data_IF_175633842101
#
_entry.id   IF_175633842101
#
_cell.length_a   1.000
_cell.length_b   1.000
_cell.length_c   1.000
_cell.angle_alpha   90.00
_cell.angle_beta   90.00
_cell.angle_gamma   90.00
#
_symmetry.space_group_name_H-M   'P 1'
#
loop_
_entity.id
_entity.type
_entity.pdbx_description
1 polymer ?
#
# COMPACT_ATOMS: atom_id res chain seq x y z
N UNK A 1 1.02 25.46 3.10
CA UNK A 1 0.17 26.30 3.17
C UNK A 1 -0.39 27.23 1.31
N UNK A 2 1.44 27.68 1.18
CA UNK A 2 1.45 28.42 -0.37
C UNK A 2 0.49 27.77 -1.46
N UNK A 3 0.92 26.22 -1.41
CA UNK A 3 0.88 25.67 -2.82
C UNK A 3 -0.57 25.12 -2.93
N UNK A 4 -1.52 25.43 -2.03
CA UNK A 4 -3.04 25.13 -2.25
C UNK A 4 -3.55 26.12 -2.94
N UNK A 5 -3.58 27.46 -2.86
CA UNK A 5 -4.27 28.02 -3.12
C UNK A 5 -3.31 28.62 -4.82
N UNK A 6 -2.35 27.99 -5.22
CA UNK A 6 -1.56 27.70 -6.20
C UNK A 6 -2.70 26.98 -6.92
N UNK A 7 -2.76 25.81 -6.55
CA UNK A 7 -3.38 24.71 -7.29
C UNK A 7 -4.60 24.94 -7.85
N UNK A 8 -5.52 25.78 -6.98
CA UNK A 8 -6.86 26.07 -6.97
C UNK A 8 -6.95 26.94 -8.41
N UNK A 9 -5.82 28.00 -8.59
CA UNK A 9 -5.81 29.22 -9.45
C UNK A 9 -5.43 28.04 -10.75
N UNK A 10 -4.44 27.14 -10.61
CA UNK A 10 -4.30 25.93 -12.07
C UNK A 10 -5.63 25.44 -12.27
N UNK A 11 -6.49 24.93 -11.34
CA UNK A 11 -7.51 24.36 -11.86
C UNK A 11 -8.99 25.36 -12.15
N UNK A 12 -8.48 26.36 -11.81
CA UNK A 12 -10.12 27.58 -12.34
C UNK A 12 -9.08 28.42 -13.78
N UNK A 13 -7.90 27.92 -13.69
CA UNK A 13 -7.48 28.40 -14.99
C UNK A 13 -7.95 27.41 -16.37
N UNK A 14 -7.47 25.73 -16.04
CA UNK A 14 -7.28 24.86 -16.66
C UNK A 14 -9.04 24.51 -17.03
N UNK A 15 -10.12 25.13 -16.23
CA UNK A 15 -11.72 25.15 -16.92
C UNK A 15 -11.87 26.30 -17.68
N UNK A 16 -11.13 27.46 -17.66
CA UNK A 16 -11.27 28.34 -18.44
C UNK A 16 -12.11 29.12 -17.61
N UNK A 17 -12.42 29.69 -16.13
CA UNK A 17 -13.10 30.35 -15.14
C UNK A 17 -12.33 31.42 -14.82
N UNK A 18 -13.29 32.39 -14.90
CA UNK A 18 -12.49 33.99 -14.41
C UNK A 18 -12.24 33.84 -12.42
N UNK A 19 -11.57 34.65 -11.73
CA UNK A 19 -12.17 34.88 -10.34
C UNK A 19 -13.48 35.21 -9.96
N UNK A 20 -14.21 35.84 -11.09
CA UNK A 20 -15.48 36.27 -10.51
C UNK A 20 -16.54 35.24 -10.78
N UNK A 21 -16.39 34.66 -11.87
CA UNK A 21 -17.38 33.16 -11.99
C UNK A 21 -16.88 32.02 -10.66
N UNK A 22 -15.95 31.73 -10.37
CA UNK A 22 -15.35 31.17 -9.32
C UNK A 22 -15.53 31.51 -7.58
N UNK A 23 -15.25 32.58 -7.52
CA UNK A 23 -15.71 33.29 -6.09
C UNK A 23 -17.11 33.60 -5.87
N UNK A 24 -17.94 33.50 -7.03
CA UNK A 24 -19.52 34.47 -6.92
C UNK A 24 -20.43 32.90 -5.79
N UNK A 25 -20.44 34.42 -4.48
CA UNK A 25 -21.59 33.99 -3.67
C UNK A 25 -20.60 32.88 -2.67
N UNK A 26 -19.12 32.35 -2.50
CA UNK A 26 -18.35 32.16 -1.90
C UNK A 26 -17.45 32.53 -1.19
N UNK A 27 -17.34 33.72 -1.92
CA UNK A 27 -16.09 34.88 -0.83
C UNK A 27 -15.80 36.23 -1.89
N UNK A 28 -15.80 37.03 -1.58
CA UNK A 28 -14.99 38.00 -2.27
C UNK A 28 -13.74 37.79 -3.62
N UNK A 29 -14.15 38.59 -5.06
CA UNK A 29 -12.91 38.85 -5.32
C UNK A 29 -11.35 38.79 -5.23
N UNK A 30 -11.18 40.01 -3.94
CA UNK A 30 -10.77 40.17 -3.61
C UNK A 30 -9.65 38.90 -2.37
N UNK A 31 -10.21 37.88 -1.89
CA UNK A 31 -10.36 37.01 -1.26
C UNK A 31 -9.87 36.00 -1.97
N UNK A 32 -9.97 35.89 -2.89
CA UNK A 32 -10.08 34.42 -3.95
C UNK A 32 -8.33 34.87 -4.77
N UNK A 33 -8.31 35.90 -5.05
CA UNK A 33 -7.31 36.53 -5.36
C UNK A 33 -5.75 36.57 -4.39
N UNK A 34 -6.12 36.62 -3.16
CA UNK A 34 -5.07 36.79 -2.23
C UNK A 34 -4.77 35.03 -1.47
N UNK A 35 -5.94 34.07 -1.75
CA UNK A 35 -5.64 32.97 -1.91
C UNK A 35 -5.06 32.23 -2.70
N UNK A 36 -5.35 32.50 -4.02
CA UNK A 36 -4.65 32.19 -5.24
C UNK A 36 -3.17 32.13 -5.16
N UNK A 37 -2.70 33.15 -5.09
CA UNK A 37 -1.49 34.19 -4.61
C UNK A 37 -0.75 33.40 -3.35
N UNK A 38 -1.38 32.31 -2.58
CA UNK A 38 -0.79 32.00 -1.46
C UNK A 38 -0.60 32.98 0.02
N UNK A 39 -1.08 34.11 0.08
CA UNK A 39 -1.11 35.48 0.97
C UNK A 39 -2.11 35.24 2.08
N UNK A 40 -3.14 34.65 1.73
CA UNK A 40 -4.32 34.04 2.75
C UNK A 40 -4.67 33.01 2.60
N UNK A 41 -5.09 32.24 3.81
CA UNK A 41 -5.87 30.95 3.94
C UNK A 41 -7.41 31.11 3.81
N UNK A 42 -8.22 30.18 3.61
CA UNK A 42 -9.53 29.72 2.97
C UNK A 42 -10.56 28.88 4.46
N UNK A 43 -11.23 28.96 4.46
CA UNK A 43 -12.04 28.37 5.31
C UNK A 43 -12.54 27.30 4.67
N UNK A 44 -12.40 25.58 5.09
CA UNK A 44 -12.64 24.18 4.79
C UNK A 44 -13.93 24.16 3.95
N UNK A 45 -15.03 24.95 4.75
CA UNK A 45 -16.14 25.19 3.77
C UNK A 45 -15.66 26.06 2.58
N UNK A 46 -15.32 26.66 2.11
CA UNK A 46 -15.15 27.84 0.58
C UNK A 46 -14.28 26.65 0.21
N UNK A 47 -13.36 26.22 0.72
CA UNK A 47 -12.65 25.34 -0.28
C UNK A 47 -13.02 24.38 -0.95
N UNK A 48 -14.47 23.87 -0.07
CA UNK A 48 -15.13 22.70 -1.10
C UNK A 48 -15.38 22.94 -1.55
N UNK A 49 -16.55 24.01 -1.47
CA UNK A 49 -17.41 24.93 -2.59
C UNK A 49 -16.19 25.42 -3.71
N UNK A 50 -14.83 25.48 -3.42
CA UNK A 50 -14.34 25.89 -4.95
C UNK A 50 -14.53 24.94 -5.76
N UNK A 51 -14.08 23.42 -5.08
CA UNK A 51 -14.10 22.17 -5.45
C UNK A 51 -15.20 21.84 -6.37
N UNK A 52 -16.47 21.94 -5.87
CA UNK A 52 -17.70 21.93 -6.01
C UNK A 52 -18.18 22.58 -7.61
N UNK A 53 -17.85 23.54 -7.37
CA UNK A 53 -18.07 24.65 -8.76
C UNK A 53 -17.44 24.12 -9.85
N UNK A 54 -15.98 24.17 -9.84
CA UNK A 54 -15.20 23.48 -10.50
C UNK A 54 -15.15 22.21 -11.07
N UNK A 55 -16.49 21.26 -10.47
CA UNK A 55 -16.53 20.32 -10.57
C UNK A 55 -15.77 19.19 -10.66
N UNK A 56 -14.91 19.57 -9.38
CA UNK A 56 -13.62 18.14 -9.18
C UNK A 56 -13.76 18.38 -7.61
N UNK A 57 -13.84 16.52 -7.78
CA UNK A 57 -14.19 15.59 -6.91
C UNK A 57 -12.78 16.24 -5.55
N UNK A 58 -12.78 15.76 -4.49
CA UNK A 58 -11.60 15.72 -3.74
C UNK A 58 -10.40 14.54 -3.97
N UNK A 59 -10.99 13.35 -4.27
CA UNK A 59 -9.85 12.50 -5.15
C UNK A 59 -8.91 13.00 -6.10
N UNK A 60 -9.70 13.53 -6.93
CA UNK A 60 -9.21 14.50 -8.42
C UNK A 60 -8.13 15.41 -7.74
N UNK A 61 -9.05 15.99 -6.68
CA UNK A 61 -8.09 17.18 -6.32
C UNK A 61 -6.54 16.59 -5.21
N UNK A 62 -6.91 15.50 -4.66
CA UNK A 62 -5.50 14.84 -3.92
C UNK A 62 -4.53 14.46 -4.82
N UNK A 63 -5.04 14.13 -5.96
CA UNK A 63 -3.91 13.57 -7.02
C UNK A 63 -3.06 14.45 -7.29
N UNK A 64 -3.41 15.57 -7.65
CA UNK A 64 -2.58 16.96 -7.92
C UNK A 64 -1.80 17.38 -6.53
N UNK A 65 -2.59 17.22 -5.26
CA UNK A 65 -1.81 18.01 -4.24
C UNK A 65 -0.91 16.91 -4.14
N UNK A 66 -0.80 15.60 -3.86
CA UNK A 66 0.27 14.51 -3.72
C UNK A 66 1.48 14.83 -5.04
N UNK A 67 1.25 15.36 -5.84
CA UNK A 67 2.56 15.50 -6.96
C UNK A 67 3.15 17.00 -6.27
N UNK A 68 2.66 17.59 -5.56
CA UNK A 68 3.07 18.87 -5.18
C UNK A 68 3.59 19.12 -3.67
N UNK A 69 3.42 17.97 -2.82
CA UNK A 69 3.43 17.74 -1.60
C UNK A 69 3.98 16.49 -1.16
N UNK A 70 5.63 17.08 -0.33
CA UNK A 70 6.08 15.60 0.09
C UNK A 70 5.10 14.53 0.59
N UNK A 71 4.54 13.10 0.14
CA UNK A 71 3.42 12.11 0.71
C UNK A 71 4.71 11.01 1.45
N UNK A 72 4.21 10.42 2.46
CA UNK A 72 4.93 9.45 2.86
C UNK A 72 4.95 8.50 1.78
N UNK A 73 3.87 8.56 0.62
CA UNK A 73 4.27 7.93 -0.54
C UNK A 73 5.57 7.91 -1.40
N UNK A 74 5.77 9.21 -1.67
CA UNK A 74 7.76 9.68 -2.14
C UNK A 74 8.27 9.25 -1.34
N UNK A 75 8.29 9.28 0.22
CA UNK A 75 9.49 8.74 0.67
C UNK A 75 9.39 6.98 0.11
N UNK A 76 8.33 5.91 0.60
CA UNK A 76 8.20 4.73 0.14
C UNK A 76 8.96 4.58 -1.66
N UNK A 77 8.44 5.16 -2.52
CA UNK A 77 8.96 5.23 -3.37
C UNK A 77 10.25 5.86 -3.99
N UNK A 78 10.64 6.73 -2.97
CA UNK A 78 12.76 7.24 -2.48
C UNK A 78 12.68 6.28 -2.27
N UNK A 79 12.24 5.01 -0.97
CA UNK A 79 13.26 4.38 0.03
C UNK A 79 13.09 2.73 -1.32
N UNK A 80 12.02 2.62 -1.76
CA UNK A 80 11.40 1.38 -3.09
C UNK A 80 13.03 1.68 -3.76
N UNK A 81 13.42 2.45 -4.51
CA UNK A 81 14.35 2.42 -5.90
C UNK A 81 15.34 2.28 -5.48
N UNK A 82 15.81 2.89 -3.89
CA UNK A 82 17.54 2.89 -3.07
C UNK A 82 17.58 1.45 -2.68
N UNK A 83 16.74 0.66 -2.38
CA UNK A 83 16.38 -1.04 -1.61
C UNK A 83 16.67 -1.91 -2.83
N UNK A 84 16.25 -1.54 -3.94
CA UNK A 84 16.46 -2.37 -5.42
C UNK A 84 17.71 -2.62 -5.50
N UNK A 85 18.02 -1.02 -5.51
CA UNK A 85 19.78 -0.88 -5.83
C UNK A 85 20.78 -1.89 -4.75
N UNK A 86 20.33 -2.11 -3.81
CA UNK A 86 21.25 -1.85 -2.49
C UNK A 86 21.79 -1.26 -2.47
N UNK A 87 21.74 0.14 -2.54
CA UNK A 87 22.68 1.52 -2.23
C UNK A 87 22.42 1.37 -0.50
N UNK A 88 23.41 0.84 0.20
CA UNK A 88 23.44 1.39 2.09
C UNK A 88 23.75 2.62 2.23
N UNK A 89 24.38 3.44 1.55
CA UNK A 89 24.77 4.28 1.66
C UNK A 89 23.60 5.65 1.70
N UNK A 90 23.08 5.27 0.52
CA UNK A 90 21.81 5.90 -0.09
C UNK A 90 20.89 5.85 1.31
N UNK A 91 20.55 4.93 1.77
CA UNK A 91 19.96 4.20 2.93
C UNK A 91 19.86 5.68 4.24
N UNK A 92 21.43 5.26 4.52
CA UNK A 92 21.51 5.87 5.84
C UNK A 92 21.31 7.71 5.49
N UNK A 93 21.91 8.20 4.43
CA UNK A 93 21.66 9.50 3.84
C UNK A 93 20.18 9.67 3.91
N UNK A 94 19.20 8.82 3.01
CA UNK A 94 17.48 8.80 3.55
C UNK A 94 17.27 8.78 5.16
N UNK A 95 17.66 8.31 5.93
CA UNK A 95 17.31 8.02 7.56
C UNK A 95 17.82 9.62 7.90
N UNK A 96 18.90 9.97 7.44
CA UNK A 96 18.95 11.27 8.05
C UNK A 96 18.35 12.45 7.84
N UNK A 97 17.56 12.57 6.22
CA UNK A 97 16.57 13.63 5.98
C UNK A 97 15.14 12.93 6.61
N UNK A 98 15.31 11.93 7.03
CA UNK A 98 13.55 11.74 8.13
C UNK A 98 13.75 12.15 9.49
N UNK A 99 15.14 11.92 9.81
CA UNK A 99 15.10 12.44 11.30
C UNK A 99 15.21 13.58 11.23
N UNK A 100 15.95 15.15 10.57
CA UNK A 100 15.56 16.32 10.19
C UNK A 100 14.10 16.74 10.13
N UNK A 101 13.47 16.09 9.51
CA UNK A 101 12.21 15.97 9.24
C UNK A 101 10.97 15.68 10.48
N UNK A 102 11.69 14.75 11.01
CA UNK A 102 11.29 14.54 12.56
C UNK A 102 11.40 15.91 13.37
N UNK A 103 12.34 15.82 13.36
CA UNK A 103 13.05 17.10 14.51
C UNK A 103 11.84 18.82 13.78
N UNK A 104 12.15 18.66 12.86
CA UNK A 104 10.91 19.92 12.18
C UNK A 104 9.56 20.09 12.34
N UNK A 105 8.86 18.86 11.84
CA UNK A 105 7.32 18.54 11.93
C UNK A 105 7.35 18.14 13.21
N UNK A 106 7.74 17.84 14.11
CA UNK A 106 7.15 16.70 15.39
C UNK A 106 6.05 15.53 14.68
N UNK A 107 6.01 15.19 12.95
CA UNK A 107 5.58 14.15 12.62
C UNK A 107 6.04 12.67 12.81
N UNK A 108 5.32 11.83 13.78
CA UNK A 108 5.57 10.26 14.27
C UNK A 108 5.53 8.92 13.28
N UNK A 109 5.23 9.92 11.28
CA UNK A 109 5.58 9.17 10.61
C UNK A 109 7.44 8.90 10.36
N UNK A 110 7.99 9.82 10.41
CA UNK A 110 9.23 10.51 10.16
C UNK A 110 10.00 9.28 10.70
N UNK A 111 9.56 9.27 12.13
CA UNK A 111 10.39 7.89 13.28
C UNK A 111 10.34 6.46 12.35
N UNK A 112 8.69 6.55 12.04
CA UNK A 112 8.80 5.03 11.36
C UNK A 112 9.20 4.76 10.59
N UNK A 113 9.61 5.52 9.43
CA UNK A 113 10.73 5.32 7.98
C UNK A 113 12.33 5.30 8.71
N UNK A 114 12.31 5.73 9.74
CA UNK A 114 13.55 5.58 10.17
C UNK A 114 13.88 4.28 10.47
N UNK A 115 12.88 3.66 11.43
CA UNK A 115 13.14 2.26 11.87
C UNK A 115 12.85 1.30 10.40
N UNK A 116 12.07 1.63 9.60
CA UNK A 116 11.75 0.97 8.20
C UNK A 116 13.34 0.70 7.75
N UNK A 117 14.09 1.65 7.56
CA UNK A 117 15.12 1.66 6.79
C UNK A 117 16.37 1.23 7.45
N UNK A 118 16.34 1.50 8.73
CA UNK A 118 16.95 0.69 9.80
C UNK A 118 16.96 -1.00 9.92
N UNK A 119 15.57 -1.63 9.74
CA UNK A 119 15.46 -2.74 9.75
C UNK A 119 16.14 -3.21 8.19
N UNK A 120 15.43 -2.53 7.45
CA UNK A 120 15.87 -3.13 5.89
C UNK A 120 17.77 -2.80 5.81
N UNK A 121 18.72 -2.04 6.37
CA UNK A 121 19.95 -2.19 6.45
C UNK A 121 20.71 -3.27 6.85
N UNK A 122 20.13 -3.42 8.29
CA UNK A 122 20.73 -4.51 8.90
C UNK A 122 19.97 -6.16 7.51
N UNK A 123 18.82 -5.96 7.47
CA UNK A 123 18.72 -7.11 6.35
C UNK A 123 19.50 -7.65 5.21
N UNK A 124 19.53 -6.02 4.66
CA UNK A 124 21.17 -6.06 3.48
C UNK A 124 22.29 -6.37 3.93
N UNK A 125 22.77 -6.16 5.16
CA UNK A 125 23.96 -6.84 6.10
C UNK A 125 23.79 -7.85 6.54
N UNK A 126 23.02 -8.87 6.09
CA UNK A 126 23.10 -9.64 7.65
C UNK A 126 23.02 -10.05 9.18
N UNK A 127 22.71 -8.87 9.32
CA UNK A 127 22.63 -8.30 10.75
C UNK A 127 21.38 -8.62 11.13
N UNK A 128 21.65 -9.53 12.78
CA UNK A 128 20.17 -9.66 13.12
C UNK A 128 19.60 -8.43 13.71
N UNK A 129 18.05 -7.97 13.49
CA UNK A 129 17.28 -6.70 13.92
C UNK A 129 16.59 -7.09 15.00
N UNK A 130 17.12 -5.41 16.15
CA UNK A 130 17.03 -5.99 16.98
C UNK A 130 15.20 -5.78 17.40
N UNK A 131 15.10 -6.85 18.74
CA UNK A 131 13.38 -6.81 18.71
C UNK A 131 12.84 -5.95 19.42
N UNK A 132 13.27 -4.97 19.88
CA UNK A 132 13.22 -3.43 20.71
C UNK A 132 12.67 -3.17 19.58
N UNK A 133 13.05 -2.92 18.11
CA UNK A 133 12.68 -1.69 17.31
C UNK A 133 11.58 -2.81 16.60
N UNK A 134 11.39 -3.86 16.29
CA UNK A 134 10.27 -4.48 15.74
C UNK A 134 8.95 -4.42 16.33
N UNK A 135 9.58 -4.23 18.04
CA UNK A 135 8.39 -4.18 19.02
C UNK A 135 7.35 -2.66 18.89
N UNK A 136 8.69 -2.21 18.75
CA UNK A 136 8.05 -0.36 19.03
C UNK A 136 6.66 -0.02 17.67
N UNK A 137 6.56 -0.59 16.45
CA UNK A 137 6.42 -0.93 15.19
C UNK A 137 4.81 -1.91 15.78
N UNK A 138 5.19 -3.06 16.50
CA UNK A 138 4.15 -3.54 16.98
C UNK A 138 3.26 -3.05 17.90
N UNK A 139 3.98 -2.09 19.12
CA UNK A 139 3.14 -2.01 20.19
C UNK A 139 2.33 -0.88 19.45
N UNK A 140 2.90 0.08 18.44
CA UNK A 140 2.02 1.06 17.49
C UNK A 140 0.84 0.41 16.82
N UNK A 141 0.77 -0.69 16.19
CA UNK A 141 -0.31 -0.98 15.56
C UNK A 141 -0.88 -1.45 16.29
N UNK A 142 -0.95 -1.97 17.48
CA UNK A 142 -1.90 -2.24 19.25
C UNK A 142 -2.76 -1.23 19.43
N UNK A 143 -1.63 0.26 19.63
CA UNK A 143 -2.57 0.95 20.01
C UNK A 143 -3.49 1.72 19.30
N UNK A 144 -3.60 1.62 18.10
CA UNK A 144 -4.35 2.02 16.91
C UNK A 144 -5.57 1.20 16.48
N UNK A 145 -6.81 2.15 17.05
CA UNK A 145 -7.97 0.81 17.54
C UNK A 145 -8.73 0.39 15.57
N UNK A 146 -9.12 1.54 15.20
CA UNK A 146 -9.27 1.99 13.51
C UNK A 146 -8.09 2.04 12.80
N UNK A 147 -7.62 0.45 12.05
CA UNK A 147 -6.54 1.37 11.23
C UNK A 147 -7.49 1.65 10.20
N UNK A 148 -6.51 2.79 9.50
CA UNK A 148 -6.52 3.79 8.32
C UNK A 148 -5.17 2.79 6.85
N UNK A 149 -5.52 3.76 6.17
CA UNK A 149 -4.34 3.40 5.10
C UNK A 149 -2.77 3.49 5.86
N UNK A 150 -2.65 4.56 6.77
CA UNK A 150 -1.40 4.73 7.46
C UNK A 150 -1.08 3.56 7.68
N UNK A 151 -1.95 2.93 8.44
CA UNK A 151 -1.38 1.52 9.25
C UNK A 151 -1.21 0.64 9.04
N UNK A 152 -2.12 0.30 7.44
CA UNK A 152 -2.03 -0.43 6.46
C UNK A 152 -0.74 -0.48 5.72
N UNK A 153 -0.28 0.95 5.97
CA UNK A 153 1.60 0.68 4.85
C UNK A 153 1.99 0.66 5.69
N UNK A 154 2.36 0.75 6.96
CA UNK A 154 3.13 0.38 8.13
C UNK A 154 2.80 -1.33 8.56
N UNK A 155 1.82 -1.67 8.51
CA UNK A 155 1.97 -3.65 8.66
C UNK A 155 2.30 -4.01 7.16
N UNK A 156 2.19 -3.59 6.03
CA UNK A 156 2.64 -3.96 4.91
C UNK A 156 4.34 -4.54 4.84
N UNK A 157 4.67 -2.92 4.96
CA UNK A 157 6.35 -2.45 4.91
C UNK A 157 6.98 -3.50 5.98
N UNK A 158 6.06 -3.69 7.37
CA UNK A 158 7.32 -3.92 8.06
C UNK A 158 7.13 -5.71 8.24
N UNK A 159 5.68 -5.97 7.43
CA UNK A 159 5.59 -7.61 7.52
C UNK A 159 6.34 -8.45 7.36
N UNK A 160 7.74 -8.36 6.70
CA UNK A 160 8.95 -9.33 6.56
C UNK A 160 9.72 -9.46 7.49
N UNK A 161 9.53 -8.55 8.64
CA UNK A 161 9.93 -8.55 9.95
C UNK A 161 9.47 -9.19 10.65
N UNK A 162 8.16 -9.64 10.49
CA UNK A 162 6.71 -10.20 11.67
C UNK A 162 6.92 -11.89 11.60
N UNK A 163 6.63 -12.48 12.67
CA UNK A 163 6.47 -13.92 12.86
C UNK A 163 5.11 -14.19 11.88
N UNK A 164 4.53 -15.20 11.28
CA UNK A 164 3.73 -15.59 10.38
C UNK A 164 2.32 -15.82 11.40
N UNK A 165 2.58 -15.91 13.23
CA UNK A 165 1.73 -16.06 14.12
C UNK A 165 1.01 -14.39 14.10
N UNK A 166 2.15 -13.51 14.41
CA UNK A 166 1.83 -11.82 14.49
C UNK A 166 1.21 -11.73 13.78
N UNK A 167 1.50 -12.18 12.25
CA UNK A 167 0.72 -11.12 10.97
C UNK A 167 -0.82 -11.62 11.24
N UNK A 168 -0.97 -13.20 11.21
CA UNK A 168 -2.44 -13.75 11.19
C UNK A 168 -3.22 -13.39 12.28
N UNK A 169 -2.50 -12.42 13.44
CA UNK A 169 -3.02 -11.65 14.68
C UNK A 169 -3.69 -10.54 14.05
N UNK A 170 -2.53 -9.58 13.52
CA UNK A 170 -3.09 -8.21 12.88
C UNK A 170 -3.90 -8.55 11.85
N UNK A 171 -4.10 -9.48 10.77
CA UNK A 171 -5.33 -10.07 10.02
C UNK A 171 -6.53 -9.95 10.55
N UNK A 172 -6.47 -11.00 11.42
CA UNK A 172 -7.95 -11.29 12.41
C UNK A 172 -8.39 -10.01 13.34
N UNK A 173 -7.64 -9.42 13.73
CA UNK A 173 -7.87 -7.56 14.38
C UNK A 173 -8.50 -6.79 13.36
N UNK A 174 -7.87 -6.76 12.22
CA UNK A 174 -8.27 -5.77 10.98
C UNK A 174 -10.08 -6.58 10.47
N UNK A 175 -9.98 -7.66 10.76
CA UNK A 175 -11.05 -8.16 10.39
C UNK A 175 -12.56 -7.49 11.31
N UNK A 176 -11.86 -7.89 12.26
CA UNK A 176 -13.25 -7.16 13.60
C UNK A 176 -13.61 -5.90 13.68
N UNK A 177 -12.56 -5.11 13.26
CA UNK A 177 -12.55 -4.09 13.89
C UNK A 177 -12.90 -2.92 12.56
N UNK A 178 -12.19 -2.87 11.23
CA UNK A 178 -12.37 -2.52 9.95
C UNK A 178 -13.55 -1.26 9.49
N UNK A 179 -14.34 -1.16 10.63
CA UNK A 179 -15.85 -0.56 9.88
C UNK A 179 -15.48 0.12 9.15
N UNK A 180 -14.79 1.48 9.38
CA UNK A 180 -15.32 2.62 8.56
C UNK A 180 -14.16 2.82 7.49
N UNK A 181 -13.19 1.75 7.10
CA UNK A 181 -13.07 1.60 5.94
C UNK A 181 -12.96 0.40 5.03
N UNK A 182 -13.38 -0.96 5.90
CA UNK A 182 -13.50 -2.21 5.31
C UNK A 182 -14.26 -2.53 4.12
N UNK A 183 -15.06 -1.10 3.28
CA UNK A 183 -16.21 -1.43 1.86
C UNK A 183 -15.62 -0.56 1.24
N UNK A 184 -13.68 0.11 1.16
CA UNK A 184 -13.07 0.95 0.42
C UNK A 184 -12.80 -0.06 -0.49
N UNK A 185 -12.63 0.03 -1.96
CA UNK A 185 -12.04 -0.98 -2.82
C UNK A 185 -10.59 -1.08 -2.62
N UNK A 186 -10.00 0.77 -2.19
CA UNK A 186 -8.63 0.46 -2.43
C UNK A 186 -7.89 -0.10 -0.83
N UNK A 187 -8.79 -0.08 0.47
CA UNK A 187 -8.31 -1.26 2.14
C UNK A 187 -8.40 -2.48 1.06
N UNK A 188 -9.48 -2.85 0.64
CA UNK A 188 -9.40 -4.55 0.31
C UNK A 188 -7.97 -5.08 -0.51
N UNK A 189 -8.27 -4.00 -1.42
CA UNK A 189 -6.89 -4.01 -2.33
C UNK A 189 -5.31 -3.77 -1.75
N UNK A 190 -5.43 -2.99 -0.53
CA UNK A 190 -4.10 -3.24 -0.11
C UNK A 190 -3.74 -4.24 0.96
N UNK A 191 -4.97 -4.44 1.98
CA UNK A 191 -4.71 -6.05 2.87
C UNK A 191 -4.95 -7.39 1.69
N UNK A 192 -5.42 -7.35 0.57
CA UNK A 192 -5.37 -8.34 -0.02
C UNK A 192 -3.13 -8.71 -0.92
N UNK A 193 -3.32 -7.62 -1.08
CA UNK A 193 -1.94 -7.61 -1.46
C UNK A 193 -0.90 -7.93 -0.26
N UNK A 194 -1.00 -7.73 1.05
CA UNK A 194 -0.18 -8.10 2.13
C UNK A 194 -0.43 -9.35 2.52
N UNK A 195 -2.22 -9.99 2.31
CA UNK A 195 -2.07 -11.09 2.97
C UNK A 195 -1.60 -12.23 1.71
N UNK A 196 -1.50 -11.71 0.37
CA UNK A 196 -1.19 -12.60 -0.59
C UNK A 196 0.81 -12.61 -0.51
N UNK A 197 1.38 -11.45 -0.16
CA UNK A 197 3.04 -11.72 0.06
C UNK A 197 3.28 -12.93 1.22
N UNK A 198 2.32 -12.44 2.30
CA UNK A 198 2.53 -13.61 3.40
C UNK A 198 2.28 -14.54 3.23
N UNK A 199 1.19 -14.72 2.29
CA UNK A 199 0.66 -16.24 1.97
C UNK A 199 2.00 -17.07 1.05
N UNK A 200 2.49 -16.49 0.25
CA UNK A 200 4.33 -16.41 -0.66
C UNK A 200 4.93 -17.20 0.30
N UNK A 201 5.33 -15.89 1.12
CA UNK A 201 6.37 -16.43 2.15
C UNK A 201 5.93 -17.84 2.79
N UNK A 202 5.04 -17.27 3.52
CA UNK A 202 4.68 -18.71 4.25
C UNK A 202 4.65 -20.32 3.45
N UNK A 203 4.08 -20.56 2.14
CA UNK A 203 4.45 -21.59 1.21
C UNK A 203 5.79 -21.71 1.24
N UNK A 204 7.07 -20.52 1.14
CA UNK A 204 8.52 -20.67 0.62
C UNK A 204 9.21 -21.47 2.00
N UNK A 205 8.36 -20.82 3.32
CA UNK A 205 9.23 -21.21 4.39
C UNK A 205 8.21 -22.78 5.48
N UNK A 206 7.54 -23.39 4.31
CA UNK A 206 7.00 -24.45 4.92
C UNK A 206 5.72 -24.16 5.80
N UNK A 207 5.20 -22.89 5.83
CA UNK A 207 4.26 -22.47 7.15
C UNK A 207 2.74 -23.01 6.45
N UNK A 208 2.52 -24.14 6.26
CA UNK A 208 1.30 -24.35 4.87
C UNK A 208 0.20 -24.28 6.22
N UNK A 209 -0.17 -24.26 7.09
CA UNK A 209 -0.93 -24.14 8.02
C UNK A 209 -1.33 -22.90 8.52
N UNK A 210 -0.53 -21.87 8.55
CA UNK A 210 -0.69 -20.64 8.46
C UNK A 210 -1.24 -20.04 7.10
N UNK A 211 -0.44 -20.71 5.54
CA UNK A 211 -0.68 -20.08 4.47
C UNK A 211 -2.34 -20.56 4.29
N UNK A 212 -2.93 -21.97 4.89
CA UNK A 212 -4.46 -22.50 4.83
C UNK A 212 -5.00 -21.35 5.23
N UNK A 213 -4.71 -21.02 6.45
CA UNK A 213 -5.82 -20.08 7.14
C UNK A 213 -5.83 -18.35 6.41
N UNK A 214 -4.66 -18.02 5.67
CA UNK A 214 -4.63 -16.61 5.59
C UNK A 214 -5.63 -16.70 3.72
N UNK A 215 -5.33 -17.83 3.22
CA UNK A 215 -5.86 -18.26 1.83
C UNK A 215 -7.73 -18.14 2.18
N UNK A 216 -7.97 -18.92 3.06
CA UNK A 216 -9.49 -19.35 3.53
C UNK A 216 -10.24 -17.36 3.83
N UNK A 217 -9.73 -16.79 4.45
CA UNK A 217 -9.77 -15.76 5.07
C UNK A 217 -10.18 -14.77 3.97
N UNK A 218 -8.83 -15.11 3.01
CA UNK A 218 -8.43 -13.83 1.93
C UNK A 218 -9.79 -14.03 0.68
N UNK A 219 -10.06 -15.30 0.55
CA UNK A 219 -11.07 -15.65 -0.37
C UNK A 219 -12.44 -15.27 0.02
N UNK A 220 -12.76 -15.56 1.37
CA UNK A 220 -14.10 -14.80 2.10
C UNK A 220 -13.97 -13.04 1.59
N UNK A 221 -12.82 -12.36 1.73
CA UNK A 221 -12.71 -11.18 1.73
C UNK A 221 -12.81 -10.77 0.39
N UNK A 222 -12.73 -11.53 -0.67
CA UNK A 222 -12.52 -11.30 -2.11
C UNK A 222 -13.93 -11.56 -2.97
N UNK A 223 -14.80 -12.43 -2.31
CA UNK A 223 -15.38 -12.97 -2.50
C UNK A 223 -16.61 -12.80 -3.84
N UNK A 224 -17.16 -11.06 -3.24
CA UNK A 224 -18.22 -10.59 -4.05
C UNK A 224 -17.59 -9.35 -4.41
N UNK A 225 -15.87 -8.79 -5.23
CA UNK A 225 -15.04 -7.82 -5.14
C UNK A 225 -14.88 -8.05 -6.48
N UNK A 226 -14.73 -6.68 -7.20
CA UNK A 226 -14.12 -6.86 -8.59
C UNK A 226 -12.75 -7.01 -9.02
N UNK A 227 -11.96 -7.41 -7.50
CA UNK A 227 -10.58 -7.88 -7.53
C UNK A 227 -10.12 -9.02 -8.10
N UNK A 228 -10.23 -9.35 -9.44
CA UNK A 228 -10.23 -10.15 -10.31
C UNK A 228 -8.42 -11.27 -10.33
N UNK A 229 -7.68 -9.70 -10.04
CA UNK A 229 -6.19 -10.35 -9.98
C UNK A 229 -6.00 -10.98 -8.37
N UNK A 230 -6.17 -10.31 -7.32
CA UNK A 230 -5.93 -10.89 -6.17
C UNK A 230 -6.58 -12.24 -6.01
N UNK A 231 -7.48 -12.46 -6.54
CA UNK A 231 -8.37 -13.65 -6.78
C UNK A 231 -8.00 -14.79 -7.69
N UNK A 232 -7.41 -14.21 -8.36
CA UNK A 232 -6.54 -15.09 -9.18
C UNK A 232 -5.20 -15.95 -8.82
N UNK A 233 -4.72 -14.87 -7.84
CA UNK A 233 -3.31 -15.75 -7.05
C UNK A 233 -3.61 -16.25 -6.03
N UNK A 234 -4.97 -15.99 -5.20
CA UNK A 234 -5.86 -16.70 -4.42
C UNK A 234 -5.78 -18.28 -4.53
N UNK A 235 -6.07 -18.21 -6.29
CA UNK A 235 -6.61 -19.82 -6.35
C UNK A 235 -5.30 -20.69 -6.72
N UNK A 236 -4.38 -19.51 -7.33
CA UNK A 236 -2.86 -19.72 -7.50
C UNK A 236 -2.72 -20.75 -6.10
N UNK A 237 -2.39 -19.80 -5.45
CA UNK A 237 -1.35 -20.31 -4.46
C UNK A 237 -2.55 -21.71 -2.96
N UNK A 238 -3.91 -21.46 -3.02
CA UNK A 238 -4.36 -22.25 -3.25
C UNK A 238 -4.00 -24.16 -3.70
N UNK A 239 -3.83 -23.66 -4.81
CA UNK A 239 -3.34 -24.47 -5.80
C UNK A 239 -1.77 -25.50 -5.39
N UNK A 240 -1.40 -24.67 -5.02
CA UNK A 240 0.11 -25.44 -4.97
C UNK A 240 0.31 -25.50 -3.50
N UNK A 241 -0.81 -24.86 -2.08
CA UNK A 241 -1.17 -25.53 -1.10
C UNK A 241 -1.68 -27.11 -1.67
N UNK A 242 -2.60 -27.40 -2.34
CA UNK A 242 -3.26 -28.62 -2.46
C UNK A 242 -2.43 -29.73 -2.55
N UNK A 243 -1.40 -29.28 -3.34
CA UNK A 243 0.00 -30.01 -4.25
C UNK A 243 0.45 -31.13 -2.94
N UNK A 244 0.67 -29.64 -2.19
CA UNK A 244 2.00 -29.68 -1.00
C UNK A 244 0.45 -30.87 0.41
N UNK A 245 -0.46 -30.78 -0.03
CA UNK A 245 -0.91 -31.98 0.76
C UNK A 245 -1.58 -32.64 0.30
N UNK A 246 -1.20 -33.30 -0.67
CA UNK A 246 -1.10 -34.58 -1.46
C UNK A 246 -2.44 -34.50 -2.58
N UNK A 247 -3.18 -33.32 -2.82
CA UNK A 247 -4.25 -33.76 -3.78
C UNK A 247 -3.38 -32.65 -5.35
N UNK A 248 -2.77 -33.37 -5.23
CA UNK A 248 -1.83 -33.17 -6.73
C UNK A 248 -2.30 -32.46 -7.77
N UNK A 249 -3.20 -33.68 -8.35
CA UNK A 249 -4.34 -33.22 -9.64
C UNK A 249 -4.93 -31.80 -9.56
N UNK A 250 -5.81 -31.93 -8.60
CA UNK A 250 -6.54 -30.58 -8.45
C UNK A 250 -6.16 -29.43 -8.10
N UNK A 251 -4.57 -29.73 -7.28
CA UNK A 251 -3.73 -28.73 -7.32
C UNK A 251 -3.12 -28.26 -9.14
N UNK A 252 -2.51 -28.65 -9.23
CA UNK A 252 -1.93 -28.98 -10.79
C UNK A 252 -3.05 -27.87 -11.20
N UNK A 253 -4.37 -28.78 -12.00
CA UNK A 253 -5.36 -27.64 -12.57
C UNK A 253 -5.60 -26.49 -11.95
N UNK A 254 -5.61 -26.12 -10.96
CA UNK A 254 -5.68 -24.47 -10.31
C UNK A 254 -4.46 -23.93 -10.83
N UNK A 255 -3.09 -24.13 -10.58
CA UNK A 255 -2.19 -23.72 -11.07
C UNK A 255 -2.31 -23.11 -12.27
N UNK A 256 -2.38 -24.14 -13.23
CA UNK A 256 -2.09 -24.17 -14.81
C UNK A 256 -3.43 -23.58 -15.38
N UNK A 257 -4.97 -23.11 -14.71
CA UNK A 257 -5.63 -22.18 -14.91
C UNK A 257 -5.38 -20.77 -14.74
N UNK A 258 -4.55 -20.30 -13.65
CA UNK A 258 -4.14 -19.41 -13.09
C UNK A 258 -2.96 -18.44 -14.08
N UNK A 259 -2.28 -19.83 -14.85
CA UNK A 259 -1.36 -19.66 -15.95
C UNK A 259 -2.13 -18.94 -17.15
N UNK A 260 -2.60 -20.02 -17.53
CA UNK A 260 -3.18 -19.93 -18.85
C UNK A 260 -3.90 -18.44 -18.98
N UNK A 261 -4.92 -18.18 -17.63
CA UNK A 261 -5.70 -16.89 -17.64
C UNK A 261 -4.56 -15.91 -18.11
N UNK A 262 -3.40 -15.56 -17.35
CA UNK A 262 -2.60 -14.95 -17.90
C UNK A 262 -2.11 -14.51 -18.97
N UNK A 263 -1.64 -15.57 -19.30
CA UNK A 263 -1.28 -16.03 -20.84
C UNK A 263 -2.34 -15.23 -21.64
N UNK A 264 -3.44 -15.70 -21.66
CA UNK A 264 -5.11 -15.12 -22.25
C UNK A 264 -5.14 -13.93 -22.69
N UNK A 265 -4.71 -13.16 -21.07
CA UNK A 265 -4.77 -11.91 -21.14
C UNK A 265 -3.88 -10.73 -21.41
N UNK A 266 -2.51 -11.67 -22.20
CA UNK A 266 -1.43 -11.37 -22.90
C UNK A 266 -0.14 -10.77 -21.43
N UNK A 267 -0.34 -11.08 -20.43
CA UNK A 267 0.44 -11.21 -19.32
C UNK A 267 1.40 -12.06 -19.40
N UNK A 268 2.23 -11.97 -20.43
CA UNK A 268 3.02 -13.35 -20.49
C UNK A 268 4.13 -13.25 -19.72
N UNK A 269 5.09 -12.33 -19.27
CA UNK A 269 5.84 -12.40 -18.32
C UNK A 269 5.75 -13.02 -16.74
N UNK A 270 4.14 -12.43 -16.34
CA UNK A 270 3.89 -12.69 -15.25
C UNK A 270 3.65 -14.14 -15.28
N UNK A 271 2.64 -15.22 -16.22
CA UNK A 271 2.16 -16.31 -16.61
C UNK A 271 3.58 -17.71 -16.13
N UNK A 272 5.08 -16.31 -17.06
CA UNK A 272 6.38 -16.89 -16.74
C UNK A 272 7.17 -17.55 -15.39
N UNK A 273 7.10 -15.96 -14.23
CA UNK A 273 6.96 -16.07 -13.06
C UNK A 273 6.16 -17.06 -12.56
N UNK A 274 5.04 -16.87 -12.63
CA UNK A 274 4.45 -18.04 -11.92
C UNK A 274 4.55 -19.41 -11.93
N UNK A 275 4.95 -19.84 -13.15
CA UNK A 275 5.38 -21.17 -13.83
C UNK A 275 6.71 -21.06 -13.74
N UNK A 276 7.64 -20.49 -13.27
CA UNK A 276 8.89 -20.66 -12.27
C UNK A 276 8.80 -20.84 -10.84
N UNK A 277 7.99 -20.42 -10.14
CA UNK A 277 7.54 -20.25 -9.21
C UNK A 277 6.41 -21.71 -8.47
N UNK A 278 5.76 -21.96 -9.40
CA UNK A 278 5.04 -23.38 -9.60
C UNK A 278 6.42 -24.42 -9.06
N UNK A 279 7.10 -24.07 -10.18
CA UNK A 279 8.61 -25.32 -9.90
C UNK A 279 8.69 -25.91 -9.06
N UNK A 280 9.68 -24.68 -8.21
CA UNK A 280 9.99 -24.96 -6.52
C UNK A 280 9.13 -25.71 -5.54
N UNK A 281 7.66 -26.07 -5.74
CA UNK A 281 6.79 -27.10 -5.39
C UNK A 281 6.68 -28.08 -6.19
N UNK A 282 6.65 -28.59 -7.06
CA UNK A 282 6.48 -29.17 -8.11
C UNK A 282 7.90 -29.64 -9.47
N UNK A 283 8.90 -30.22 -8.82
CA UNK A 283 10.01 -30.60 -9.78
C UNK A 283 9.83 -31.15 -11.01
N UNK A 284 9.00 -31.68 -11.16
CA UNK A 284 8.35 -32.95 -12.21
C UNK A 284 7.33 -32.73 -12.92
N UNK A 285 6.88 -31.40 -12.78
CA UNK A 285 5.97 -30.81 -13.63
C UNK A 285 5.95 -30.29 -14.77
N UNK A 286 7.22 -29.65 -15.25
CA UNK A 286 7.52 -29.00 -16.11
C UNK A 286 8.56 -29.55 -17.06
N UNK A 287 9.00 -30.63 -16.78
CA UNK A 287 10.00 -31.01 -17.43
C UNK A 287 9.72 -32.16 -18.79
N UNK A 288 8.80 -31.72 -19.41
CA UNK A 288 7.85 -31.73 -21.13
C UNK A 288 7.70 -31.12 -21.77
#
# INVERSE_FOLDING_TARGET
MKKLGYLIKSLRECKGLTQKELSNGIMSISQLSKYERGETDTTDKNFFRLLKRMNISFSEFEVLYRKEVATYQNFLDKFRSIIVKKEVRLLNELCMEELELENETGNYCHYHNQLLIKLHINKLLNIENDKRDIKKIVDYLYSVEDWGRYELMIFGNFSIFFSSERINEFVSRIDKKSYLFSNSKSFLEQIGRIMLNVIRKDLEEGQYRSASILIDKLEKMLKDTPLFYERLKVNYYKGILMIKNGNVNLGKAKVEQAIDFLIFIGEVERAHDYKKYAKMFLPTIYDK
#
